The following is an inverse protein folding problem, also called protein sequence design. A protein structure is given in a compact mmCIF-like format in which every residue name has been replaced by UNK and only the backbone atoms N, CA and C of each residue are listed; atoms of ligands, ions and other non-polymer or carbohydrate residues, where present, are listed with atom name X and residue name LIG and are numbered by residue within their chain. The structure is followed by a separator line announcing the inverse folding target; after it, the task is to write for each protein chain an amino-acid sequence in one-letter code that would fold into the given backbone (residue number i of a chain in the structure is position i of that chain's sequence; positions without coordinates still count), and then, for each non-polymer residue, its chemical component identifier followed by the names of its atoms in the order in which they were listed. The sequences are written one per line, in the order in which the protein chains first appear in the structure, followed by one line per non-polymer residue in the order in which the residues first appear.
data_IF_499946493690
#
_entry.id   IF_499946493690
#
_cell.length_a   1.000
_cell.length_b   1.000
_cell.length_c   1.000
_cell.angle_alpha   90.00
_cell.angle_beta   90.00
_cell.angle_gamma   90.00
#
_symmetry.space_group_name_H-M   'P 1'
#
loop_
_entity.id
_entity.type
_entity.pdbx_description
1 polymer ?
#
# COMPACT_ATOMS: atom_id res chain seq x y z
N UNK A 1 59.91 -64.64 -9.81
CA UNK A 1 59.55 -64.02 -8.63
C UNK A 1 60.14 -62.52 -8.06
N UNK A 2 59.15 -61.45 -8.52
CA UNK A 2 59.02 -60.44 -8.88
C UNK A 2 58.46 -59.73 -7.53
N UNK A 3 59.48 -58.93 -6.66
CA UNK A 3 58.68 -58.09 -5.90
C UNK A 3 57.61 -57.06 -6.23
N UNK A 4 56.38 -57.20 -6.07
CA UNK A 4 55.62 -56.23 -6.54
C UNK A 4 55.82 -54.80 -5.18
N UNK A 5 55.93 -54.09 -5.40
CA UNK A 5 56.47 -53.01 -4.67
C UNK A 5 55.28 -52.79 -3.71
N UNK A 6 55.43 -52.06 -2.30
CA UNK A 6 54.22 -52.08 -1.78
C UNK A 6 53.13 -50.71 -1.75
N UNK A 7 53.39 -49.78 -2.89
CA UNK A 7 52.70 -48.68 -3.09
C UNK A 7 52.10 -49.20 -4.61
N UNK A 8 52.48 -50.18 -5.51
CA UNK A 8 51.27 -50.74 -6.61
C UNK A 8 50.15 -51.39 -5.64
N UNK A 9 50.28 -52.46 -4.68
CA UNK A 9 49.56 -52.83 -4.05
C UNK A 9 48.41 -52.37 -3.36
N UNK A 10 49.10 -51.36 -2.73
CA UNK A 10 47.82 -50.51 -2.44
C UNK A 10 46.67 -49.35 -3.31
N UNK A 11 47.58 -49.03 -4.17
CA UNK A 11 47.20 -48.39 -5.57
C UNK A 11 45.84 -48.74 -6.32
N UNK A 12 46.41 -50.45 -6.41
CA UNK A 12 45.25 -51.89 -6.84
C UNK A 12 43.86 -51.42 -5.25
N UNK A 13 44.90 -51.75 -4.27
CA UNK A 13 43.56 -51.79 -3.44
C UNK A 13 42.29 -50.69 -3.30
N UNK A 14 43.34 -49.41 -3.27
CA UNK A 14 42.64 -48.04 -3.50
C UNK A 14 41.60 -48.37 -4.83
N UNK A 15 42.06 -48.94 -5.95
CA UNK A 15 41.12 -48.79 -6.90
C UNK A 15 40.00 -49.41 -7.17
N UNK A 16 40.14 -51.14 -6.31
CA UNK A 16 39.24 -52.04 -5.89
C UNK A 16 38.05 -51.20 -4.63
N UNK A 17 38.38 -50.33 -3.85
CA UNK A 17 37.92 -49.59 -3.17
C UNK A 17 36.89 -48.92 -3.83
N UNK A 18 37.18 -48.27 -4.78
CA UNK A 18 36.41 -47.09 -5.60
C UNK A 18 35.13 -47.56 -6.51
N UNK A 19 35.20 -48.87 -6.45
CA UNK A 19 34.14 -49.98 -7.43
C UNK A 19 32.72 -49.90 -6.60
N UNK A 20 32.70 -50.36 -5.19
CA UNK A 20 31.85 -50.22 -3.99
C UNK A 20 31.45 -49.26 -3.61
N UNK A 21 30.98 -48.40 -4.42
CA UNK A 21 30.18 -47.02 -3.81
C UNK A 21 28.26 -47.08 -4.51
N UNK A 22 28.06 -48.03 -4.17
CA UNK A 22 26.98 -48.87 -4.64
C UNK A 22 25.54 -47.32 -3.32
N UNK A 23 25.26 -46.59 -4.08
CA UNK A 23 24.17 -45.87 -2.98
C UNK A 23 22.98 -46.98 -2.36
N UNK A 24 23.58 -46.66 -1.07
CA UNK A 24 22.49 -47.26 -0.34
C UNK A 24 20.86 -46.86 -0.44
N UNK A 25 20.18 -47.76 -1.18
CA UNK A 25 18.93 -47.13 -1.13
C UNK A 25 18.45 -47.27 -0.08
N UNK A 26 17.88 -46.56 1.03
CA UNK A 26 17.51 -46.96 2.38
C UNK A 26 16.31 -47.48 2.21
N UNK A 27 16.13 -48.92 1.89
CA UNK A 27 14.55 -49.32 2.34
C UNK A 27 13.88 -48.83 3.53
N UNK A 28 12.58 -48.31 3.66
CA UNK A 28 12.13 -47.90 5.28
C UNK A 28 11.68 -49.11 5.47
N UNK A 29 11.05 -50.12 4.47
CA UNK A 29 10.54 -51.30 5.43
C UNK A 29 11.47 -52.48 5.57
N UNK A 30 12.80 -51.98 5.90
CA UNK A 30 13.75 -52.87 6.26
C UNK A 30 13.44 -53.71 7.67
N UNK A 31 12.46 -52.80 8.28
CA UNK A 31 12.01 -53.16 10.04
C UNK A 31 10.78 -54.30 10.02
N UNK A 32 10.18 -54.34 8.94
CA UNK A 32 9.66 -55.41 8.72
C UNK A 32 9.85 -56.19 7.80
N UNK A 33 11.05 -56.68 7.40
CA UNK A 33 11.93 -57.98 6.64
C UNK A 33 11.04 -57.78 4.78
N UNK A 34 10.77 -56.78 4.42
CA UNK A 34 10.10 -56.74 3.14
C UNK A 34 11.08 -56.22 2.34
N UNK A 35 11.80 -56.84 1.04
CA UNK A 35 12.42 -56.38 0.31
C UNK A 35 11.87 -55.51 -0.94
N UNK A 36 11.69 -53.89 -1.03
CA UNK A 36 10.75 -53.16 -2.27
C UNK A 36 11.36 -52.41 -2.59
N UNK A 37 11.00 -52.42 -4.23
CA UNK A 37 11.87 -51.35 -4.82
C UNK A 37 11.21 -50.00 -4.24
N UNK A 38 11.65 -48.70 -3.99
CA UNK A 38 11.93 -47.40 -3.21
C UNK A 38 11.26 -46.82 -4.65
N UNK A 39 10.31 -46.70 -5.35
CA UNK A 39 9.83 -45.31 -6.11
C UNK A 39 9.76 -43.82 -5.49
N UNK A 40 11.49 -43.19 -5.78
CA UNK A 40 11.18 -41.57 -5.15
C UNK A 40 10.21 -40.70 -6.39
N UNK A 41 9.89 -39.73 -6.22
CA UNK A 41 9.03 -38.79 -7.19
C UNK A 41 10.00 -38.53 -8.43
N UNK A 42 11.06 -38.42 -8.04
CA UNK A 42 11.96 -38.00 -9.00
C UNK A 42 13.55 -39.28 -9.14
N UNK A 43 13.23 -40.85 -8.88
CA UNK A 43 13.76 -41.51 -9.31
C UNK A 43 15.82 -41.35 -8.81
N UNK A 44 15.43 -40.43 -7.30
CA UNK A 44 16.83 -40.10 -6.67
C UNK A 44 17.49 -39.42 -7.32
N UNK A 45 16.75 -38.26 -8.42
CA UNK A 45 17.64 -36.93 -8.67
C UNK A 45 17.45 -36.01 -7.98
N UNK A 46 16.79 -36.00 -6.39
CA UNK A 46 16.33 -35.09 -5.50
C UNK A 46 16.65 -35.78 -4.01
N UNK A 47 17.03 -35.17 -3.09
CA UNK A 47 17.15 -36.14 -1.50
C UNK A 47 15.66 -35.66 -1.31
N UNK A 48 14.79 -36.78 -1.14
CA UNK A 48 13.32 -36.76 -0.75
C UNK A 48 13.04 -37.17 0.39
N UNK A 49 14.07 -37.69 1.40
CA UNK A 49 13.70 -37.99 2.52
C UNK A 49 14.55 -36.86 3.04
N UNK A 50 14.07 -36.41 4.79
CA UNK A 50 14.18 -35.19 5.53
C UNK A 50 14.86 -35.35 6.64
N UNK A 51 14.52 -36.97 7.01
CA UNK A 51 15.44 -37.73 8.36
C UNK A 51 16.52 -38.15 8.28
N UNK A 52 17.32 -37.96 7.62
CA UNK A 52 18.94 -38.28 7.35
C UNK A 52 20.12 -37.57 8.14
N UNK A 53 19.44 -36.72 8.83
CA UNK A 53 20.26 -35.54 9.77
C UNK A 53 20.09 -35.93 11.15
N UNK A 54 20.43 -36.07 11.74
CA UNK A 54 20.36 -36.26 13.42
C UNK A 54 20.59 -35.17 13.91
N UNK A 55 20.16 -34.04 13.65
CA UNK A 55 20.37 -32.75 14.10
C UNK A 55 20.03 -32.20 13.43
N UNK A 56 18.21 -31.48 13.92
CA UNK A 56 17.48 -30.94 13.00
C UNK A 56 17.26 -29.45 14.05
N UNK A 57 17.07 -28.61 13.52
CA UNK A 57 16.91 -26.94 13.62
C UNK A 57 15.52 -27.12 14.16
N UNK A 58 15.58 -26.50 15.50
CA UNK A 58 13.80 -25.87 15.88
C UNK A 58 13.98 -24.80 16.69
N UNK A 59 13.70 -23.58 15.91
CA UNK A 59 13.76 -22.35 16.21
C UNK A 59 15.08 -21.81 16.66
N UNK A 60 15.58 -21.39 17.56
CA UNK A 60 17.10 -20.69 18.06
C UNK A 60 17.73 -22.14 18.71
N UNK A 61 17.31 -23.04 18.33
CA UNK A 61 18.18 -24.49 18.84
C UNK A 61 18.64 -25.53 17.84
N UNK A 62 19.51 -25.89 18.03
CA UNK A 62 19.63 -27.14 17.22
C UNK A 62 19.55 -28.27 18.06
N UNK A 63 18.79 -29.32 17.69
CA UNK A 63 18.42 -30.52 18.74
C UNK A 63 18.86 -31.35 17.33
N UNK A 64 19.48 -32.77 18.39
CA UNK A 64 19.84 -33.87 18.23
C UNK A 64 18.29 -35.08 18.21
N UNK A 65 17.42 -35.26 17.20
CA UNK A 65 16.41 -35.63 16.97
C UNK A 65 16.57 -37.34 17.37
N UNK A 66 17.48 -37.71 17.61
CA UNK A 66 17.87 -39.03 17.97
C UNK A 66 17.98 -39.43 19.67
N UNK A 67 18.89 -38.46 20.39
CA UNK A 67 19.12 -38.59 21.73
C UNK A 67 17.87 -37.32 22.19
N UNK A 68 17.51 -36.57 21.85
CA UNK A 68 16.43 -35.54 22.19
C UNK A 68 17.21 -34.59 22.80
N UNK A 69 18.74 -34.28 22.53
CA UNK A 69 19.27 -33.08 23.33
C UNK A 69 19.67 -31.84 22.51
N UNK A 70 19.62 -30.93 23.23
CA UNK A 70 20.21 -29.69 22.51
C UNK A 70 21.77 -29.77 22.51
N UNK A 71 22.08 -29.94 20.99
CA UNK A 71 23.15 -29.75 20.41
C UNK A 71 23.78 -28.23 20.40
N UNK A 72 23.51 -27.05 20.24
CA UNK A 72 23.85 -25.85 20.33
C UNK A 72 22.25 -24.80 20.59
N UNK A 73 22.88 -23.80 21.06
CA UNK A 73 21.58 -22.65 20.89
C UNK A 73 22.19 -21.62 20.30
N UNK A 74 21.66 -21.31 19.28
CA UNK A 74 21.95 -20.23 18.30
C UNK A 74 22.01 -18.87 18.96
N UNK A 75 22.92 -17.78 18.80
CA UNK A 75 23.27 -16.09 18.92
C UNK A 75 22.25 -15.88 17.96
N UNK A 76 21.30 -14.34 18.84
CA UNK A 76 20.75 -13.73 18.05
C UNK A 76 21.03 -12.79 17.15
N UNK A 77 22.33 -13.03 16.77
CA UNK A 77 23.36 -12.08 15.97
C UNK A 77 23.65 -12.01 14.52
N UNK A 78 23.49 -13.11 14.17
CA UNK A 78 23.97 -14.26 12.86
C UNK A 78 23.61 -14.88 12.12
N UNK A 79 22.72 -15.63 12.64
CA UNK A 79 21.65 -16.64 11.81
C UNK A 79 20.32 -16.35 11.52
N UNK A 80 19.73 -15.47 12.07
CA UNK A 80 18.08 -14.72 12.46
C UNK A 80 17.79 -14.59 10.98
N UNK A 81 18.71 -14.28 9.99
CA UNK A 81 18.20 -13.79 8.60
C UNK A 81 17.79 -14.83 7.34
N UNK A 82 17.98 -15.68 7.75
CA UNK A 82 17.50 -16.74 6.89
C UNK A 82 16.15 -17.57 7.16
N UNK A 83 15.23 -16.68 7.48
CA UNK A 83 13.95 -17.30 7.62
C UNK A 83 13.49 -18.24 6.75
N UNK A 84 12.91 -19.58 6.68
CA UNK A 84 12.49 -20.25 5.88
C UNK A 84 11.65 -19.58 4.55
N UNK A 85 12.20 -18.89 3.84
CA UNK A 85 11.91 -18.35 2.76
C UNK A 85 10.57 -19.09 1.76
N UNK A 86 9.07 -19.22 2.28
CA UNK A 86 8.38 -19.66 1.70
C UNK A 86 8.25 -19.32 -0.23
N UNK A 87 9.28 -18.44 -0.95
CA UNK A 87 8.97 -18.26 -2.18
C UNK A 87 10.25 -19.58 -2.48
N UNK A 88 10.93 -20.31 -1.92
CA UNK A 88 11.12 -21.61 -2.24
C UNK A 88 10.69 -23.01 -2.25
N UNK A 89 9.04 -22.92 -0.99
CA UNK A 89 8.24 -23.71 -1.50
C UNK A 89 7.27 -24.13 -1.68
N UNK A 90 6.89 -22.58 -2.18
CA UNK A 90 5.58 -22.88 -3.07
C UNK A 90 4.11 -23.01 -1.94
N UNK A 91 4.38 -23.22 -0.52
CA UNK A 91 3.79 -23.96 0.45
C UNK A 91 3.86 -22.93 1.78
N UNK A 92 2.15 -22.67 2.03
CA UNK A 92 2.25 -22.12 3.45
C UNK A 92 3.09 -23.09 4.44
N UNK A 93 3.38 -22.19 5.78
CA UNK A 93 4.07 -22.82 6.66
C UNK A 93 3.34 -23.03 7.98
N UNK A 94 1.53 -22.79 8.02
CA UNK A 94 0.96 -22.92 8.76
C UNK A 94 -0.28 -23.43 8.28
N UNK A 95 -1.06 -24.51 8.65
CA UNK A 95 -2.68 -25.04 8.33
C UNK A 95 -3.64 -23.91 8.09
N UNK A 96 -4.30 -24.07 6.66
CA UNK A 96 -5.41 -23.06 6.22
C UNK A 96 -6.12 -23.44 7.01
N UNK A 97 -6.95 -22.17 7.79
CA UNK A 97 -7.77 -21.94 8.76
C UNK A 97 -9.04 -22.73 8.39
N UNK A 98 -9.39 -22.38 7.22
CA UNK A 98 -10.83 -22.62 6.24
C UNK A 98 -10.35 -24.15 5.49
N UNK A 99 -9.81 -25.10 6.11
CA UNK A 99 -9.29 -26.58 5.92
C UNK A 99 -10.52 -27.50 6.01
N UNK A 100 -11.15 -27.15 7.10
CA UNK A 100 -12.41 -28.11 7.69
C UNK A 100 -13.57 -27.91 7.02
N UNK A 101 -13.81 -26.55 5.91
CA UNK A 101 -14.97 -26.38 4.64
C UNK A 101 -14.33 -26.95 3.43
N UNK A 102 -12.82 -27.23 3.37
CA UNK A 102 -12.24 -27.86 2.18
C UNK A 102 -11.56 -29.24 2.16
N UNK A 103 -12.38 -29.94 2.45
CA UNK A 103 -11.26 -31.55 2.97
C UNK A 103 -10.69 -32.19 1.83
N UNK A 104 -11.28 -31.60 0.55
CA UNK A 104 -10.73 -31.90 -1.02
C UNK A 104 -9.46 -31.49 -1.29
N UNK A 105 -8.96 -30.24 -0.48
CA UNK A 105 -7.87 -29.85 -0.45
C UNK A 105 -6.76 -29.86 -0.05
N UNK A 106 -5.43 -29.87 0.21
CA UNK A 106 -4.25 -29.92 1.07
C UNK A 106 -4.48 -28.81 1.94
N UNK A 107 -4.30 -28.85 2.72
CA UNK A 107 -4.43 -28.14 4.28
C UNK A 107 -3.05 -26.47 4.14
N UNK A 108 -1.79 -27.17 2.66
CA UNK A 108 -1.05 -25.92 2.81
C UNK A 108 -0.94 -25.87 1.41
N UNK A 109 -2.07 -25.98 0.60
CA UNK A 109 -2.06 -25.03 -1.08
C UNK A 109 -1.97 -24.16 -1.10
N UNK A 110 -1.25 -23.32 -2.52
CA UNK A 110 -1.64 -21.97 -2.79
C UNK A 110 -2.53 -21.97 -3.51
N UNK A 111 -3.47 -20.97 -4.17
CA UNK A 111 -4.40 -20.93 -5.33
C UNK A 111 -5.06 -22.28 -5.64
N UNK A 112 -5.82 -23.20 -5.04
CA UNK A 112 -6.31 -24.62 -4.89
C UNK A 112 -5.01 -25.42 -5.92
N UNK A 113 -3.40 -25.40 -5.98
CA UNK A 113 -2.69 -26.13 -6.63
C UNK A 113 -2.93 -25.40 -8.10
N UNK A 114 -3.64 -24.27 -8.88
CA UNK A 114 -3.61 -23.35 -9.80
C UNK A 114 -3.09 -22.56 -10.06
N UNK A 115 -1.75 -21.98 -9.77
CA UNK A 115 -0.85 -20.60 -9.61
C UNK A 115 -0.70 -19.88 -11.12
N UNK A 116 -1.28 -20.44 -12.03
CA UNK A 116 -1.62 -20.11 -13.45
C UNK A 116 -2.34 -19.19 -13.45
N UNK A 117 -3.64 -20.09 -12.77
CA UNK A 117 -5.55 -19.19 -13.59
C UNK A 117 -6.24 -18.89 -12.40
N UNK A 118 -5.65 -19.41 -11.06
CA UNK A 118 -5.89 -19.10 -9.73
C UNK A 118 -4.87 -18.58 -9.13
N UNK A 119 -5.82 -16.99 -8.32
CA UNK A 119 -5.03 -15.96 -7.67
C UNK A 119 -5.62 -16.49 -6.29
N UNK A 120 -4.63 -17.10 -5.05
CA UNK A 120 -5.36 -16.80 -3.88
C UNK A 120 -5.82 -15.42 -3.68
N UNK A 121 -6.54 -14.88 -3.32
CA UNK A 121 -8.10 -14.20 -3.42
C UNK A 121 -7.75 -13.32 -1.80
N UNK A 122 -6.94 -14.43 -1.02
CA UNK A 122 -6.63 -13.81 0.51
C UNK A 122 -5.82 -12.89 0.45
N UNK A 123 -5.77 -11.79 -0.30
CA UNK A 123 -5.41 -10.79 -0.30
C UNK A 123 -6.22 -9.35 0.04
N UNK A 124 -5.52 -8.90 1.32
CA UNK A 124 -6.14 -8.05 2.30
C UNK A 124 -5.18 -6.27 2.36
N UNK A 125 -6.26 -5.71 1.85
CA UNK A 125 -5.41 -4.65 1.35
C UNK A 125 -6.31 -3.89 2.33
N UNK A 126 -6.31 -2.61 2.65
CA UNK A 126 -7.66 -1.53 3.48
C UNK A 126 -9.04 -1.72 2.68
N UNK A 127 -9.17 -1.73 1.25
CA UNK A 127 -10.11 -2.18 0.48
C UNK A 127 -10.46 -2.37 -0.70
N UNK A 128 -10.75 -3.66 -1.19
CA UNK A 128 -11.31 -4.34 -2.80
C UNK A 128 -12.11 -3.11 -2.90
N UNK A 129 -11.99 -2.79 -4.37
CA UNK A 129 -12.88 -1.57 -5.07
C UNK A 129 -13.58 -3.11 -6.08
N UNK A 130 -14.38 -3.58 -6.55
CA UNK A 130 -14.52 -3.91 -8.02
C UNK A 130 -15.15 -3.37 -8.57
N UNK A 131 -14.69 -3.09 -9.93
CA UNK A 131 -15.69 -2.81 -11.32
C UNK A 131 -16.31 -4.01 -12.01
N UNK A 132 -17.51 -3.59 -12.28
CA UNK A 132 -18.23 -4.70 -13.32
C UNK A 132 -18.37 -4.05 -15.01
N UNK A 133 -17.82 -4.85 -16.08
CA UNK A 133 -17.66 -3.92 -17.25
C UNK A 133 -18.52 -5.03 -18.28
N UNK A 134 -19.57 -4.49 -18.66
CA UNK A 134 -20.41 -4.93 -19.76
C UNK A 134 -19.69 -5.16 -21.09
N UNK A 135 -18.71 -5.71 -22.02
CA UNK A 135 -18.25 -6.27 -23.29
C UNK A 135 -19.88 -6.21 -24.24
N UNK A 136 -19.67 -5.10 -25.08
CA UNK A 136 -20.46 -5.56 -26.04
C UNK A 136 -19.87 -6.50 -27.61
N UNK A 137 -20.97 -7.44 -27.42
CA UNK A 137 -20.41 -8.44 -28.16
C UNK A 137 -20.12 -7.96 -29.89
N UNK A 138 -20.66 -6.76 -30.69
CA UNK A 138 -19.94 -6.03 -31.69
C UNK A 138 -19.00 -5.33 -31.83
N UNK A 139 -18.53 -4.76 -30.47
CA UNK A 139 -17.12 -4.37 -30.69
C UNK A 139 -16.33 -4.45 -29.26
N UNK A 140 -15.82 -5.53 -28.72
CA UNK A 140 -14.94 -6.07 -27.42
C UNK A 140 -14.21 -4.84 -26.86
N UNK A 141 -14.02 -3.49 -27.85
CA UNK A 141 -13.02 -2.57 -27.33
C UNK A 141 -14.10 -1.57 -26.85
N UNK A 142 -15.27 -2.46 -26.19
CA UNK A 142 -16.05 -0.66 -25.94
C UNK A 142 -17.00 -1.65 -24.63
N UNK A 143 -16.57 -1.39 -23.48
CA UNK A 143 -16.63 -2.32 -22.17
C UNK A 143 -17.65 -0.75 -21.21
N UNK A 144 -18.86 -1.04 -21.42
CA UNK A 144 -19.76 0.09 -20.81
C UNK A 144 -19.71 -0.83 -19.02
N UNK A 145 -19.43 0.29 -17.97
CA UNK A 145 -19.39 0.07 -16.65
C UNK A 145 -20.61 0.01 -15.86
N UNK A 146 -21.03 -1.60 -15.93
CA UNK A 146 -22.34 -2.18 -15.74
C UNK A 146 -22.49 -2.04 -13.81
N UNK A 147 -21.34 -2.24 -13.13
CA UNK A 147 -21.26 -2.11 -11.41
C UNK A 147 -20.56 -1.54 -11.02
N UNK A 148 -20.26 -1.03 -9.75
CA UNK A 148 -18.78 -0.74 -8.98
C UNK A 148 -19.33 -1.08 -7.89
N UNK A 149 -18.73 -1.73 -6.82
CA UNK A 149 -19.15 -1.94 -5.65
C UNK A 149 -17.27 -2.28 -4.74
N UNK A 150 -17.69 -2.11 -3.55
CA UNK A 150 -16.48 -2.16 -2.43
C UNK A 150 -16.47 -2.88 -1.54
N UNK A 151 -15.57 -3.35 -0.82
CA UNK A 151 -15.38 -4.36 0.62
C UNK A 151 -14.11 -4.13 1.16
N UNK A 152 -14.45 -3.25 2.48
CA UNK A 152 -13.42 -3.68 3.41
C UNK A 152 -12.74 -4.27 4.05
N UNK A 153 -11.53 -4.77 3.98
CA UNK A 153 -10.88 -5.76 4.52
C UNK A 153 -11.33 -6.29 5.92
N UNK A 154 -11.37 -4.65 6.68
CA UNK A 154 -12.16 -4.91 8.54
C UNK A 154 -13.43 -3.72 8.20
N UNK A 155 -14.38 -4.52 8.13
CA UNK A 155 -16.28 -4.10 8.32
C UNK A 155 -16.06 -3.07 9.79
N UNK A 156 -15.25 -3.71 10.61
CA UNK A 156 -15.32 -3.11 11.97
C UNK A 156 -14.29 -1.90 12.66
N UNK A 157 -13.39 -2.32 11.60
CA UNK A 157 -12.09 -0.45 11.47
C UNK A 157 -11.28 -0.49 10.27
N UNK A 158 -11.72 0.26 9.33
CA UNK A 158 -11.41 0.28 7.70
C UNK A 158 -9.83 0.99 7.57
N UNK A 159 -8.80 0.89 8.49
CA UNK A 159 -7.90 1.12 8.68
C UNK A 159 -7.28 0.06 8.84
N UNK A 160 -7.60 -1.35 9.14
CA UNK A 160 -6.85 -2.66 9.14
C UNK A 160 -6.33 -2.99 7.52
N UNK A 161 -5.06 -3.14 7.74
CA UNK A 161 -5.14 -3.93 6.19
C UNK A 161 -4.50 -5.44 6.12
N UNK A 162 -4.44 -5.84 5.95
CA UNK A 162 -3.73 -7.65 5.74
C UNK A 162 -2.37 -7.27 4.99
N UNK A 163 -2.38 -8.45 4.34
CA UNK A 163 -0.60 -8.95 3.95
C UNK A 163 -0.49 -8.54 2.34
N UNK A 164 -1.38 -7.81 1.49
CA UNK A 164 -0.88 -6.58 0.54
C UNK A 164 -0.39 -5.47 0.97
N UNK A 165 -0.44 -5.25 2.24
CA UNK A 165 0.10 -3.64 2.86
C UNK A 165 -0.98 -3.18 2.88
N UNK A 166 -0.80 -1.65 3.47
CA UNK A 166 -1.71 -0.23 3.26
C UNK A 166 -1.82 -0.22 1.29
N UNK A 167 -3.43 0.07 1.27
CA UNK A 167 -3.55 0.55 -0.31
C UNK A 167 -4.52 -0.34 -0.77
N UNK A 168 -5.29 0.05 -1.44
CA UNK A 168 -6.69 -0.35 -2.24
C UNK A 168 -6.23 -1.29 -3.60
N UNK A 169 -6.63 -2.16 -3.58
CA UNK A 169 -7.21 -3.57 -4.80
C UNK A 169 -8.35 -3.64 -5.28
N UNK A 170 -7.63 -3.12 -6.81
CA UNK A 170 -8.85 -2.71 -7.79
C UNK A 170 -9.30 -4.34 -8.47
N UNK A 171 -10.63 -4.46 -8.11
CA UNK A 171 -10.43 -5.78 -9.40
C UNK A 171 -11.70 -5.43 -10.62
N UNK A 172 -11.30 -5.25 -11.60
CA UNK A 172 -12.30 -5.01 -13.04
C UNK A 172 -12.64 -6.42 -13.59
N UNK A 173 -13.91 -6.81 -13.29
CA UNK A 173 -14.30 -8.26 -13.91
C UNK A 173 -15.15 -7.52 -15.45
N UNK A 174 -14.63 -8.73 -16.69
CA UNK A 174 -15.32 -8.22 -17.62
C UNK A 174 -16.39 -9.19 -18.01
N UNK A 175 -17.73 -9.15 -18.44
CA UNK A 175 -19.33 -9.74 -18.54
C UNK A 175 -19.48 -9.39 -19.72
N UNK A 176 -20.11 -10.65 -20.78
CA UNK A 176 -20.78 -10.56 -21.80
C UNK A 176 -22.00 -11.42 -21.84
N UNK A 177 -23.06 -10.63 -22.10
CA UNK A 177 -24.52 -10.94 -22.12
C UNK A 177 -24.67 -11.65 -20.78
N UNK A 178 -24.25 -10.98 -19.91
CA UNK A 178 -24.68 -11.70 -18.00
C UNK A 178 -23.45 -12.58 -17.73
N UNK A 179 -22.21 -12.72 -18.55
CA UNK A 179 -21.51 -14.23 -18.13
C UNK A 179 -20.49 -13.45 -17.62
N UNK A 180 -20.08 -13.52 -16.39
CA UNK A 180 -18.28 -13.41 -16.43
C UNK A 180 -17.38 -13.96 -17.50
N UNK A 181 -16.56 -13.28 -18.20
CA UNK A 181 -15.42 -13.59 -19.24
C UNK A 181 -14.38 -13.58 -19.04
N UNK A 182 -13.73 -12.63 -17.90
CA UNK A 182 -12.70 -12.54 -17.11
C UNK A 182 -12.13 -11.55 -16.30
N UNK A 183 -11.34 -11.47 -15.77
CA UNK A 183 -11.08 -10.45 -14.81
C UNK A 183 -9.45 -10.27 -14.68
N UNK A 184 -9.23 -8.54 -13.72
CA UNK A 184 -7.96 -8.13 -13.75
C UNK A 184 -7.72 -7.82 -12.37
N UNK A 185 -6.69 -7.75 -12.08
CA UNK A 185 -6.63 -7.26 -10.43
C UNK A 185 -5.42 -6.47 -10.85
N UNK A 186 -5.42 -5.07 -10.00
CA UNK A 186 -4.22 -4.08 -9.52
C UNK A 186 -4.11 -3.78 -8.38
N UNK A 187 -3.05 -3.86 -7.47
CA UNK A 187 -2.85 -3.23 -6.47
C UNK A 187 -2.21 -1.50 -5.83
N UNK A 188 -2.59 -0.99 -5.97
CA UNK A 188 -2.33 0.63 -5.55
C UNK A 188 -1.86 0.70 -4.09
N UNK A 189 -0.73 0.44 -3.92
CA UNK A 189 -0.04 0.64 -2.25
C UNK A 189 -0.13 1.95 -2.37
N UNK A 190 -0.14 2.52 -0.08
CA UNK A 190 -0.08 3.47 0.02
C UNK A 190 1.11 3.33 0.82
N UNK A 191 2.08 3.41 -0.07
CA UNK A 191 3.45 3.68 0.68
C UNK A 191 3.63 3.80 1.74
N UNK A 192 3.85 4.04 2.96
CA UNK A 192 4.89 4.00 3.95
C UNK A 192 5.96 4.52 3.48
N UNK A 193 6.72 5.64 3.28
CA UNK A 193 7.55 5.89 2.83
C UNK A 193 9.17 5.19 3.38
N UNK A 194 10.12 4.92 2.49
CA UNK A 194 11.45 4.23 2.55
C UNK A 194 12.41 4.89 3.71
N UNK A 195 12.43 5.86 4.46
CA UNK A 195 12.70 6.97 5.51
C UNK A 195 12.10 6.91 6.41
N UNK A 196 11.15 5.34 6.91
CA UNK A 196 10.51 5.80 8.32
C UNK A 196 9.41 6.74 8.80
N UNK A 197 8.95 7.46 7.45
CA UNK A 197 7.90 8.46 8.25
C UNK A 197 6.98 8.51 6.85
N UNK A 198 5.79 8.12 7.01
CA UNK A 198 4.57 8.06 6.13
C UNK A 198 3.95 8.93 5.83
N UNK A 199 4.08 9.80 5.26
CA UNK A 199 2.94 10.81 5.04
C UNK A 199 1.66 10.10 4.21
N UNK A 200 1.93 8.87 4.02
CA UNK A 200 0.51 8.65 3.55
C UNK A 200 -0.31 7.74 4.80
N UNK A 201 -1.71 8.10 4.59
CA UNK A 201 -2.58 7.42 5.69
C UNK A 201 -4.23 6.69 4.57
N UNK A 202 -4.65 6.22 4.94
CA UNK A 202 -6.04 5.75 4.32
C UNK A 202 -5.85 5.98 3.19
N UNK A 203 -7.31 6.02 2.32
CA UNK A 203 -7.24 5.83 1.05
C UNK A 203 -6.89 7.24 -0.11
N UNK A 204 -7.28 8.54 0.49
CA UNK A 204 -7.02 10.10 0.40
C UNK A 204 -5.37 10.39 0.87
N UNK A 205 -5.69 10.62 1.83
CA UNK A 205 -4.06 11.19 3.14
C UNK A 205 -2.68 11.40 1.92
N UNK A 206 -1.96 11.53 1.30
CA UNK A 206 -0.73 11.68 0.68
C UNK A 206 -0.73 12.11 -0.48
N UNK A 207 0.40 12.01 -1.04
CA UNK A 207 0.66 12.21 -2.62
C UNK A 207 0.15 10.80 -3.70
N UNK A 208 0.27 9.88 -3.28
CA UNK A 208 -0.31 9.00 -3.88
C UNK A 208 -1.98 9.30 -4.26
N UNK A 209 -2.25 9.42 -6.08
CA UNK A 209 -3.57 9.29 -6.02
C UNK A 209 -3.97 7.99 -6.58
N UNK A 210 -5.51 8.01 -6.21
CA UNK A 210 -6.66 6.99 -6.78
C UNK A 210 -7.05 7.48 -8.13
N UNK A 211 -7.13 6.55 -8.82
CA UNK A 211 -7.66 6.77 -10.36
C UNK A 211 -8.95 6.01 -10.30
N UNK A 212 -10.28 6.19 -10.94
CA UNK A 212 -11.35 5.14 -11.54
C UNK A 212 -10.48 4.57 -13.15
N UNK A 213 -10.86 3.49 -12.71
CA UNK A 213 -10.60 1.99 -13.70
C UNK A 213 -11.20 3.09 -15.22
N UNK A 214 -10.50 2.29 -16.00
CA UNK A 214 -10.99 2.24 -17.36
C UNK A 214 -11.46 0.68 -18.01
N UNK A 215 -12.18 0.79 -19.18
CA UNK A 215 -12.78 -0.78 -19.78
C UNK A 215 -11.03 -1.31 -20.29
N UNK A 216 -9.91 -0.40 -20.39
CA UNK A 216 -8.50 -1.61 -20.37
C UNK A 216 -8.00 -1.37 -19.59
N UNK A 217 -8.16 -0.91 -18.34
CA UNK A 217 -7.27 -1.11 -17.30
C UNK A 217 -7.60 -0.01 -16.11
N UNK A 218 -6.57 0.50 -15.82
CA UNK A 218 -6.31 1.32 -14.61
C UNK A 218 -6.33 3.04 -15.65
N UNK A 219 -6.91 3.28 -16.12
CA UNK A 219 -7.38 4.89 -16.57
C UNK A 219 -6.33 5.44 -17.47
N UNK A 220 -5.72 5.70 -18.32
CA UNK A 220 -4.82 6.92 -18.77
C UNK A 220 -5.75 8.08 -17.70
N UNK A 221 -4.38 9.00 -16.98
CA UNK A 221 -4.10 9.39 -16.09
C UNK A 221 -5.03 10.14 -15.93
N UNK A 222 -5.78 10.62 -14.87
CA UNK A 222 -6.23 12.11 -14.80
C UNK A 222 -7.90 11.77 -13.92
N UNK A 223 -8.40 10.86 -14.28
CA UNK A 223 -10.20 10.86 -13.27
C UNK A 223 -9.39 10.16 -12.05
N UNK A 224 -9.67 11.47 -10.94
CA UNK A 224 -9.34 10.41 -9.74
C UNK A 224 -10.96 10.01 -9.27
N UNK A 225 -10.26 8.93 -8.40
CA UNK A 225 -11.59 8.37 -7.75
C UNK A 225 -11.89 8.69 -6.75
N UNK A 226 -12.38 9.58 -6.43
CA UNK A 226 -13.62 10.27 -5.16
C UNK A 226 -15.08 9.41 -5.22
N UNK A 227 -15.47 8.23 -5.57
CA UNK A 227 -16.26 7.34 -5.57
C UNK A 227 -15.84 6.56 -3.87
N UNK A 228 -15.01 6.36 -3.59
CA UNK A 228 -14.66 5.20 -3.12
C UNK A 228 -14.41 5.80 -1.30
N UNK A 229 -15.15 5.44 -0.55
CA UNK A 229 -15.50 6.00 0.89
C UNK A 229 -13.87 6.09 1.52
N UNK A 230 -13.64 7.69 2.25
CA UNK A 230 -12.98 7.79 3.16
C UNK A 230 -12.47 6.64 3.93
N UNK A 231 -11.44 5.89 4.39
CA UNK A 231 -11.60 4.74 6.03
C UNK A 231 -12.06 5.77 7.33
N UNK A 232 -11.59 6.84 7.31
CA UNK A 232 -12.10 7.73 8.53
C UNK A 232 -12.06 9.28 8.40
N UNK A 233 -12.30 9.69 9.42
CA UNK A 233 -12.64 11.59 9.63
C UNK A 233 -11.50 12.10 8.76
N UNK A 234 -9.75 11.56 9.36
CA UNK A 234 -8.86 12.13 8.76
C UNK A 234 -8.91 12.21 7.28
N UNK A 235 -8.96 11.15 6.68
CA UNK A 235 -9.29 10.59 5.43
C UNK A 235 -9.95 11.45 4.68
N UNK A 236 -11.24 11.28 4.98
CA UNK A 236 -12.43 12.19 4.66
C UNK A 236 -12.14 13.57 4.58
N UNK A 237 -11.26 14.23 5.40
CA UNK A 237 -10.84 16.03 5.48
C UNK A 237 -10.14 15.93 3.91
N UNK A 238 -8.82 14.90 4.65
CA UNK A 238 -7.70 14.67 3.15
C UNK A 238 -8.75 14.27 1.43
N UNK A 239 -9.88 13.67 1.48
CA UNK A 239 -10.83 13.34 0.46
C UNK A 239 -10.94 14.88 -0.14
N UNK A 240 -11.69 15.42 1.02
CA UNK A 240 -12.23 16.86 0.89
C UNK A 240 -11.17 18.07 -0.10
N UNK A 241 -9.66 17.97 0.85
CA UNK A 241 -8.52 18.70 0.47
C UNK A 241 -8.37 18.18 -1.05
N UNK A 242 -8.22 17.04 -1.56
CA UNK A 242 -7.98 16.40 -2.70
C UNK A 242 -9.08 17.17 -3.86
N UNK A 243 -9.96 16.81 -3.72
CA UNK A 243 -11.70 16.88 -4.76
C UNK A 243 -11.36 18.58 -4.41
N UNK A 244 -11.06 19.66 -3.79
CA UNK A 244 -11.44 20.71 -3.87
C UNK A 244 -9.76 21.40 -4.24
N UNK A 245 -8.57 20.50 -4.62
CA UNK A 245 -7.61 20.73 -5.55
C UNK A 245 -8.13 20.66 -6.84
N UNK A 246 -8.63 19.17 -7.00
CA UNK A 246 -9.28 19.49 -8.25
C UNK A 246 -9.95 20.49 -9.08
N UNK A 247 -11.02 20.62 -8.35
CA UNK A 247 -11.57 21.96 -8.95
C UNK A 247 -11.09 22.48 -9.03
N UNK A 248 -10.07 23.10 -8.56
CA UNK A 248 -9.15 24.09 -8.94
C UNK A 248 -8.12 24.08 -9.77
N UNK A 249 -8.22 22.68 -10.61
CA UNK A 249 -7.14 22.80 -11.69
C UNK A 249 -5.51 23.15 -10.49
N UNK A 250 -5.47 22.53 -9.48
CA UNK A 250 -4.89 22.66 -8.94
C UNK A 250 -3.78 21.29 -9.08
N UNK A 251 -2.22 21.34 -9.97
CA UNK A 251 -1.87 20.08 -10.18
C UNK A 251 -0.03 20.39 -9.17
N UNK A 252 0.15 19.29 -8.82
CA UNK A 252 1.39 18.82 -7.63
C UNK A 252 1.97 19.83 -6.67
N UNK A 253 3.09 19.45 -6.38
CA UNK A 253 3.86 20.43 -5.38
C UNK A 253 3.64 22.06 -6.10
N UNK A 254 3.70 22.39 -6.94
CA UNK A 254 4.05 23.95 -7.39
C UNK A 254 2.22 24.16 -6.55
N UNK A 255 1.27 24.14 -6.92
CA UNK A 255 0.52 24.41 -6.44
C UNK A 255 -0.17 24.37 -5.07
N UNK A 256 0.51 23.10 -4.75
CA UNK A 256 0.61 22.79 -3.05
C UNK A 256 1.54 24.49 -2.33
N UNK A 257 2.98 24.76 -3.00
CA UNK A 257 3.22 26.05 -2.56
C UNK A 257 3.39 27.03 -3.05
N UNK A 258 2.49 27.67 -3.98
CA UNK A 258 2.76 29.06 -5.04
C UNK A 258 1.68 29.23 -5.69
N UNK A 259 0.52 28.31 -5.59
CA UNK A 259 -0.86 28.91 -6.21
C UNK A 259 -1.92 29.46 -4.28
N UNK A 260 -1.66 30.84 -4.39
CA UNK A 260 -2.56 31.63 -3.50
C UNK A 260 -4.19 31.26 -3.42
N UNK A 261 -4.60 30.46 -4.77
CA UNK A 261 -5.77 30.01 -4.83
C UNK A 261 -6.17 28.57 -4.12
N UNK A 262 -5.28 27.67 -3.69
CA UNK A 262 -5.66 26.38 -2.91
C UNK A 262 -5.50 27.35 -1.31
N UNK A 263 -5.17 28.39 -0.98
CA UNK A 263 -4.93 28.49 0.10
C UNK A 263 -5.97 28.24 0.66
N UNK A 264 -7.39 28.92 1.07
CA UNK A 264 -8.24 28.40 1.62
C UNK A 264 -8.75 26.80 1.78
N UNK A 265 -7.96 26.09 0.65
CA UNK A 265 -8.73 24.81 0.93
C UNK A 265 -7.63 24.11 1.88
N UNK A 266 -5.85 24.23 2.04
CA UNK A 266 -5.10 24.26 2.95
C UNK A 266 -5.35 24.06 4.35
N UNK A 267 -6.46 25.36 4.48
CA UNK A 267 -6.42 25.95 5.40
C UNK A 267 -7.81 25.39 6.27
N UNK A 268 -8.40 24.93 5.10
CA UNK A 268 -9.47 23.80 5.83
C UNK A 268 -9.13 23.16 6.09
N UNK A 269 -8.27 21.91 5.79
CA UNK A 269 -7.76 21.01 5.98
C UNK A 269 -7.50 20.82 7.17
N UNK A 270 -5.82 21.98 7.27
CA UNK A 270 -5.74 22.16 8.70
C UNK A 270 -6.28 22.20 9.59
N UNK A 271 -7.32 23.28 9.57
CA UNK A 271 -8.36 23.31 10.49
C UNK A 271 -9.31 22.34 10.67
N UNK A 272 -9.73 21.61 9.69
CA UNK A 272 -10.19 20.23 10.24
C UNK A 272 -9.10 18.97 11.07
N UNK A 273 -8.08 18.75 10.83
CA UNK A 273 -6.96 18.18 11.60
C UNK A 273 -6.82 18.57 12.53
N UNK A 274 -6.98 19.67 12.83
CA UNK A 274 -6.80 20.23 14.09
C UNK A 274 -7.88 20.25 14.86
N UNK A 275 -9.01 20.44 14.56
CA UNK A 275 -10.81 20.67 15.45
C UNK A 275 -10.34 18.74 15.75
N UNK A 276 -10.35 17.84 15.08
CA UNK A 276 -10.29 16.45 14.99
C UNK A 276 -9.26 15.94 16.22
N UNK A 277 -7.76 16.25 16.56
CA UNK A 277 -7.27 15.94 17.43
C UNK A 277 -7.75 16.74 18.66
N UNK A 278 -8.52 17.83 19.01
CA UNK A 278 -8.51 18.26 19.64
C UNK A 278 -9.80 17.88 20.39
N UNK A 279 -10.67 17.72 19.62
CA UNK A 279 -12.47 17.53 19.78
C UNK A 279 -12.46 15.68 20.47
N UNK A 280 -11.64 14.55 19.19
CA UNK A 280 -11.02 13.51 19.33
C UNK A 280 -10.14 12.79 19.68
N UNK A 281 -10.70 11.74 21.15
CA UNK A 281 -9.35 11.00 21.64
C UNK A 281 -9.83 9.29 21.25
N UNK A 282 -8.27 8.98 21.49
CA UNK A 282 -8.51 7.23 20.89
C UNK A 282 -9.50 6.36 22.31
N UNK A 283 -10.35 6.01 20.74
CA UNK A 283 -11.28 5.59 21.32
C UNK A 283 -12.90 5.70 21.56
N UNK A 284 -12.51 7.46 21.02
CA UNK A 284 -13.69 7.88 20.87
C UNK A 284 -14.49 7.50 19.68
N UNK A 285 -15.36 7.91 19.46
CA UNK A 285 -16.56 7.43 18.58
C UNK A 285 -15.44 8.48 17.24
N UNK A 286 -15.28 7.87 16.11
CA UNK A 286 -15.09 8.69 14.79
C UNK A 286 -16.11 9.52 14.20
N UNK A 287 -16.44 10.93 13.32
CA UNK A 287 -17.19 11.61 13.42
C UNK A 287 -17.74 11.00 11.98
N UNK A 288 -17.06 10.77 11.15
CA UNK A 288 -17.23 10.24 9.84
C UNK A 288 -17.68 8.88 9.78
N UNK A 289 -17.17 8.03 10.24
CA UNK A 289 -17.96 6.18 10.52
C UNK A 289 -18.00 5.93 11.52
N UNK A 290 -18.18 6.32 12.76
CA UNK A 290 -18.77 5.80 13.96
C UNK A 290 -18.12 4.64 15.07
N UNK A 291 -16.99 4.52 14.45
CA UNK A 291 -15.15 3.37 14.37
C UNK A 291 -15.18 4.33 15.41
N UNK A 292 -14.30 3.40 16.47
CA UNK A 292 -13.27 3.80 17.59
C UNK A 292 -12.38 4.83 16.80
N UNK A 293 -11.78 6.12 16.95
CA UNK A 293 -10.79 6.65 16.73
C UNK A 293 -9.35 5.75 17.13
N UNK A 294 -8.82 5.67 16.07
CA UNK A 294 -7.28 5.19 16.69
C UNK A 294 -6.18 5.99 17.05
N UNK A 295 -5.31 5.49 17.54
CA UNK A 295 -3.72 6.25 17.61
C UNK A 295 -3.11 6.47 16.35
N UNK A 296 -3.31 5.51 15.29
CA UNK A 296 -2.81 6.26 13.80
C UNK A 296 -3.07 6.79 12.82
N UNK A 297 -4.54 6.46 13.23
CA UNK A 297 -5.28 8.07 13.00
C UNK A 297 -5.16 9.45 13.34
N UNK A 298 -5.27 9.47 14.93
CA UNK A 298 -4.32 11.04 15.64
C UNK A 298 -3.09 10.96 15.08
N UNK A 299 -2.55 10.13 15.11
CA UNK A 299 -0.71 10.05 14.36
C UNK A 299 -0.79 11.10 12.88
N UNK A 300 -1.52 10.67 12.16
CA UNK A 300 -1.94 10.71 10.85
C UNK A 300 -2.37 12.92 10.64
N UNK A 301 -3.78 13.11 11.28
CA UNK A 301 -4.19 13.89 11.48
C UNK A 301 -2.89 14.98 12.18
N UNK A 302 -2.18 14.90 13.00
CA UNK A 302 -1.14 15.45 13.77
C UNK A 302 0.40 15.86 12.78
N UNK A 303 0.22 15.09 11.84
CA UNK A 303 1.57 15.13 10.47
C UNK A 303 0.69 15.54 9.45
N UNK A 304 -0.47 15.21 8.95
CA UNK A 304 -1.36 16.48 8.19
C UNK A 304 -1.37 18.15 8.62
N UNK A 305 -1.83 18.16 9.36
CA UNK A 305 -1.88 19.38 10.45
C UNK A 305 -0.07 20.31 10.70
N UNK A 306 0.72 19.42 10.70
CA UNK A 306 2.10 19.89 10.88
C UNK A 306 2.92 20.46 9.49
N UNK A 307 2.16 19.42 8.45
CA UNK A 307 2.78 20.06 7.31
C UNK A 307 1.97 21.10 6.59
N UNK A 308 0.84 21.34 6.82
CA UNK A 308 0.19 22.60 6.17
C UNK A 308 0.34 23.83 7.15
N UNK A 309 0.47 23.18 8.08
CA UNK A 309 0.86 24.78 9.14
C UNK A 309 1.78 25.92 8.83
N UNK A 310 2.66 25.46 8.41
CA UNK A 310 3.82 26.53 7.59
C UNK A 310 3.28 26.49 6.06
N UNK A 311 3.06 25.94 5.22
CA UNK A 311 2.29 26.08 3.91
C UNK A 311 1.16 26.91 3.82
N UNK A 312 0.11 26.86 5.08
CA UNK A 312 -0.50 27.78 5.53
C UNK A 312 -0.01 29.56 5.61
N UNK A 313 0.62 29.49 6.26
CA UNK A 313 1.34 30.50 6.71
C UNK A 313 2.17 31.40 6.27
N UNK A 314 3.15 30.80 5.11
CA UNK A 314 4.13 31.36 4.41
C UNK A 314 3.24 31.41 3.06
N UNK A 315 2.05 30.86 2.28
CA UNK A 315 1.18 31.54 1.54
C UNK A 315 0.79 32.83 2.02
N UNK A 316 -0.32 32.82 3.71
CA UNK A 316 -0.75 34.21 3.44
C UNK A 316 0.30 35.39 3.80
N UNK A 317 1.59 35.13 4.77
CA UNK A 317 2.55 36.02 4.44
C UNK A 317 2.70 36.87 3.21
N UNK A 318 2.91 35.64 2.09
CA UNK A 318 2.94 36.16 0.85
C UNK A 318 2.19 37.17 0.20
N UNK A 319 1.06 36.50 0.28
CA UNK A 319 -0.32 37.17 -0.07
C UNK A 319 -0.76 38.97 1.03
N UNK A 320 -0.19 38.91 1.82
CA UNK A 320 -0.27 39.90 2.90
C UNK A 320 0.58 41.05 2.11
N UNK A 321 2.05 40.24 2.14
CA UNK A 321 2.58 42.09 1.31
C UNK A 321 2.19 41.93 -0.17
N UNK A 322 2.05 40.69 -0.73
CA UNK A 322 1.29 41.35 -2.45
C UNK A 322 -0.17 42.26 -2.49
N UNK A 323 -0.75 42.26 -1.41
CA UNK A 323 -1.89 43.02 -1.06
C UNK A 323 -1.05 44.42 -0.74
N UNK A 324 -0.50 44.11 0.09
CA UNK A 324 -0.41 45.76 0.80
C UNK A 324 0.13 46.26 -1.12
N UNK A 325 1.40 45.60 -1.51
CA UNK A 325 2.10 46.22 -2.83
C UNK A 325 1.10 47.09 -3.93
N UNK A 326 -0.19 46.20 -4.30
CA UNK A 326 -0.75 46.26 -5.21
C UNK A 326 -2.39 47.45 -5.13
N UNK A 327 -2.53 47.02 -3.25
CA UNK A 327 -3.97 47.59 -2.88
C UNK A 327 -3.47 48.27 -1.40
N UNK A 328 -2.58 49.32 -1.35
CA UNK A 328 -1.89 49.81 -0.44
C UNK A 328 -2.78 50.81 0.17
N UNK A 329 -4.44 51.32 -0.36
CA UNK A 329 -5.48 51.70 -0.13
C UNK A 329 -6.19 51.11 1.37
N UNK A 330 -6.30 49.58 0.76
CA UNK A 330 -7.41 49.19 0.99
C UNK A 330 -7.08 47.86 2.58
N UNK A 331 -5.54 47.34 1.63
CA UNK A 331 -4.94 46.86 2.36
C UNK A 331 -3.91 47.47 3.99
N UNK A 332 -4.28 46.47 5.52
CA UNK A 332 -3.37 46.91 6.74
C UNK A 332 -2.15 46.62 6.60
N UNK A 333 -1.78 47.37 7.77
CA UNK A 333 -0.33 47.20 8.60
C UNK A 333 -0.82 47.08 10.06
N UNK A 334 0.03 46.23 10.88
CA UNK A 334 -0.06 46.21 12.25
C UNK A 334 0.95 46.69 13.07
N UNK A 335 0.86 47.26 14.00
CA UNK A 335 2.32 47.39 14.87
C UNK A 335 3.13 46.01 15.66
N UNK A 336 4.06 45.87 15.18
CA UNK A 336 4.98 44.52 15.96
C UNK A 336 6.33 45.51 16.72
N UNK A 337 6.33 45.68 18.05
CA UNK A 337 6.82 46.66 18.54
C UNK A 337 7.19 48.35 17.96
N UNK A 338 7.94 48.47 17.55
CA UNK A 338 8.54 49.31 16.72
C UNK A 338 8.32 49.59 15.07
N UNK A 339 8.17 48.46 14.48
CA UNK A 339 8.44 48.15 12.79
C UNK A 339 6.49 47.96 12.67
N UNK A 340 6.27 48.63 11.69
CA UNK A 340 5.09 47.86 11.08
C UNK A 340 5.31 46.89 9.92
N UNK A 341 4.48 45.98 10.27
CA UNK A 341 4.39 44.94 9.39
C UNK A 341 2.67 44.66 8.64
N UNK A 342 2.71 44.00 7.70
CA UNK A 342 1.22 43.36 7.15
C UNK A 342 0.84 42.82 8.34
N UNK A 343 -1.12 43.30 8.10
CA UNK A 343 -2.11 42.54 9.04
C UNK A 343 -1.98 41.80 8.40
N UNK A 344 -1.63 40.45 8.16
CA UNK A 344 -1.43 39.00 6.97
C UNK A 344 -2.72 38.53 7.41
N UNK A 345 -4.17 38.56 8.51
CA UNK A 345 -5.09 37.68 8.19
C UNK A 345 -6.26 39.01 7.86
N UNK A 346 -6.25 39.81 7.87
CA UNK A 346 -6.76 41.04 7.36
C UNK A 346 -6.68 41.07 6.11
N UNK A 347 -5.25 40.83 5.18
CA UNK A 347 -5.16 41.20 4.13
C UNK A 347 -5.46 40.04 3.49
N UNK A 348 -4.90 38.84 3.85
CA UNK A 348 -5.43 37.58 3.57
C UNK A 348 -7.24 37.59 3.61
N UNK A 349 -8.07 38.32 4.35
CA UNK A 349 -9.38 38.02 4.09
C UNK A 349 -9.76 38.90 3.03
N UNK A 350 -9.34 40.60 2.84
CA UNK A 350 -9.10 41.22 1.59
C UNK A 350 -8.54 40.56 0.31
N UNK A 351 -7.81 39.43 0.49
CA UNK A 351 -7.46 39.04 -1.13
C UNK A 351 -8.64 37.85 -1.44
N UNK A 352 -9.23 36.66 -0.26
CA UNK A 352 -10.24 36.01 -0.56
C UNK A 352 -11.54 37.00 -0.96
N UNK A 353 -11.78 37.89 -0.64
CA UNK A 353 -13.04 38.60 -1.10
C UNK A 353 -12.59 39.27 -2.69
N UNK A 354 -11.57 39.38 -3.12
CA UNK A 354 -11.21 40.03 -3.64
C UNK A 354 -10.93 38.79 -5.39
N UNK A 355 -10.11 37.90 -4.62
CA UNK A 355 -9.70 37.28 -5.62
C UNK A 355 -10.74 35.23 -5.91
N UNK A 356 -11.39 35.38 -4.26
CA UNK A 356 -11.97 34.09 -5.07
C UNK A 356 -13.33 33.96 -4.32
N UNK A 357 -13.95 33.04 -4.34
CA UNK A 357 -15.45 33.12 -4.38
C UNK A 357 -16.18 31.72 -4.03
N UNK A 358 -17.36 31.72 -3.37
CA UNK A 358 -17.65 30.07 -3.31
C UNK A 358 -18.95 29.89 -4.51
N UNK A 359 -19.00 28.55 -5.17
CA UNK A 359 -19.87 27.77 -5.68
C UNK A 359 -21.53 27.64 -4.72
N UNK A 360 -22.16 27.33 -5.92
CA UNK A 360 -23.47 27.23 -5.01
C UNK A 360 -23.70 25.92 -4.21
N UNK A 361 -22.40 25.50 -4.14
CA UNK A 361 -22.13 24.20 -3.42
C UNK A 361 -21.29 24.60 -2.26
N UNK A 362 -20.94 26.11 -2.08
CA UNK A 362 -20.39 26.15 -0.96
C UNK A 362 -18.98 26.12 -1.12
N UNK A 363 -17.74 25.37 -2.31
CA UNK A 363 -16.74 25.08 -2.41
C UNK A 363 -15.85 26.27 -2.94
N UNK A 364 -14.50 26.88 -2.68
CA UNK A 364 -13.79 27.94 -3.43
C UNK A 364 -13.71 27.65 -5.11
N UNK A 365 -13.85 28.64 -5.54
CA UNK A 365 -13.14 28.85 -6.76
C UNK A 365 -12.34 29.97 -6.89
N UNK A 366 -11.44 30.48 -7.84
CA UNK A 366 -11.09 31.40 -8.95
C UNK A 366 -12.29 32.65 -9.24
N UNK A 367 -12.58 33.94 -8.77
CA UNK A 367 -13.18 34.79 -9.68
C UNK A 367 -12.77 35.01 -10.85
N UNK A 368 -13.73 34.75 -11.55
CA UNK A 368 -13.93 34.89 -13.20
C UNK A 368 -12.98 36.61 -13.16
N UNK A 369 -11.48 36.23 -14.63
CA UNK A 369 -11.23 37.44 -14.59
C UNK A 369 -10.05 38.00 -13.76
N UNK A 370 -9.76 37.39 -12.44
CA UNK A 370 -8.91 37.97 -11.49
C UNK A 370 -7.45 37.39 -11.57
N UNK A 371 -7.72 36.19 -12.47
CA UNK A 371 -6.41 35.12 -12.64
C UNK A 371 -5.70 35.07 -13.68
N UNK A 372 -4.74 34.78 -14.08
CA UNK A 372 -4.25 34.69 -15.15
C UNK A 372 -3.22 32.81 -15.07
N UNK A 373 -3.72 31.99 -15.92
CA UNK A 373 -3.74 30.63 -16.16
C UNK A 373 -2.00 30.57 -17.39
N UNK A 374 -1.16 29.88 -16.88
CA UNK A 374 -0.07 29.78 -17.53
C UNK A 374 -0.41 27.93 -18.07
N UNK A 375 0.69 27.85 -19.09
CA UNK A 375 0.23 26.71 -19.92
C UNK A 375 0.76 25.44 -19.12
N UNK A 376 1.57 25.55 -18.42
CA UNK A 376 1.75 24.28 -17.01
C UNK A 376 0.51 24.40 -16.22
N UNK A 377 -0.56 25.05 -16.25
CA UNK A 377 -1.96 25.24 -15.50
C UNK A 377 -1.60 26.00 -13.84
N UNK A 378 -0.10 27.21 -13.97
CA UNK A 378 0.08 27.51 -12.82
C UNK A 378 -1.13 28.83 -12.55
N UNK A 379 -1.78 29.73 -11.68
CA UNK A 379 -2.62 30.12 -11.65
C UNK A 379 -1.69 31.43 -10.91
N UNK A 380 -1.69 32.90 -11.48
CA UNK A 380 -1.68 34.11 -10.43
C UNK A 380 -2.22 35.31 -10.64
N UNK A 381 -2.29 35.91 -9.46
CA UNK A 381 -3.55 37.10 -9.22
C UNK A 381 -3.14 37.90 -10.22
N UNK A 382 -4.08 38.40 -11.02
CA UNK A 382 -4.61 39.50 -11.51
C UNK A 382 -4.81 40.52 -11.01
N UNK A 383 -3.89 41.94 -10.80
CA UNK A 383 -4.21 43.00 -10.97
C UNK A 383 -5.14 43.90 -12.11
N UNK A 384 -6.29 44.04 -11.31
CA UNK A 384 -7.34 44.65 -12.83
C UNK A 384 -6.71 46.25 -13.09
N UNK A 385 -6.60 46.08 -14.44
CA UNK A 385 -6.30 47.93 -14.92
C UNK A 385 -7.74 48.84 -14.62
N UNK A 386 -7.02 49.73 -13.79
CA UNK A 386 -8.49 50.81 -13.05
C UNK A 386 -8.70 51.44 -14.72
#
# INVERSE_FOLDING_TARGET
MHNLRPLNLIFILLLLLSISSIAQNKNPYKKIGKKASIVTLTSGKYKELFDEDSIQKIGTALININTMQVVHLMDENTEIRRRPDNSTSSRFLSTDPLTGSFSMLSPYQYASNRPIDGIDLDGMEYVTYTFVFNLDKTDPKIGNLSNASYVWYNANQHNAHGSLGQGVQYIIKFQSGGKDIGQDAYFVARNASSFGVSLEYGNYMGATGLFKPNFDGLGSSKNYDYDLPAVDQVDFLAKQHDDAYDKLNAVGGNSLFNDWGTTPVDEAALNGWNDFREKYKTGSSDPYNGQAVTTGERKAAWRGASLFRNVVADKKVNISYWMLQNYSNEARTTKNGSFLKPDTQYNYNLFLEKYMEKDIDGNWRRKTGMWDEDKDHNFTPKVPSE
#
